data_IF_097934897289
#
_entry.id   IF_097934897289
#
_cell.length_a   1.000
_cell.length_b   1.000
_cell.length_c   1.000
_cell.angle_alpha   90.00
_cell.angle_beta   90.00
_cell.angle_gamma   90.00
#
_symmetry.space_group_name_H-M   'P 1'
#
loop_
_entity.id
_entity.type
_entity.pdbx_description
1 polymer ?
#
# COMPACT_ATOMS: atom_id res chain seq x y z
N UNK A 1 9.61 -28.98 48.20
CA UNK A 1 9.82 -27.61 47.72
C UNK A 1 9.94 -27.39 46.32
N UNK A 2 8.88 -26.83 46.14
CA UNK A 2 8.55 -26.89 44.70
C UNK A 2 9.24 -25.10 43.74
N UNK A 3 9.65 -25.10 42.81
CA UNK A 3 10.04 -23.46 42.63
C UNK A 3 9.26 -23.01 41.80
N UNK A 4 8.40 -21.75 41.94
CA UNK A 4 7.50 -20.69 41.17
C UNK A 4 7.75 -20.66 39.74
N UNK A 5 6.95 -20.45 38.84
CA UNK A 5 7.12 -20.13 37.72
C UNK A 5 7.76 -18.15 37.57
N UNK A 6 9.09 -18.38 37.29
CA UNK A 6 9.65 -16.94 36.87
C UNK A 6 8.55 -16.58 35.88
N UNK A 7 7.30 -15.27 35.77
CA UNK A 7 6.72 -14.48 35.37
C UNK A 7 7.48 -13.75 34.34
N UNK A 8 8.12 -13.94 32.68
CA UNK A 8 9.04 -12.96 32.05
C UNK A 8 7.96 -11.66 31.40
N UNK A 9 8.33 -10.43 32.10
CA UNK A 9 7.90 -9.06 31.66
C UNK A 9 7.40 -8.79 30.38
N UNK A 10 6.79 -9.11 29.18
CA UNK A 10 6.40 -8.69 28.07
C UNK A 10 6.33 -7.41 27.79
N UNK A 11 7.20 -6.78 27.46
CA UNK A 11 7.04 -5.70 26.80
C UNK A 11 5.49 -4.87 26.17
N UNK A 12 5.01 -4.16 26.63
CA UNK A 12 3.95 -3.81 25.58
C UNK A 12 4.28 -2.57 24.28
N UNK A 13 4.13 -3.08 23.51
CA UNK A 13 4.48 -2.50 21.89
C UNK A 13 4.01 -1.19 22.39
N UNK A 14 5.42 -0.34 21.99
CA UNK A 14 4.88 1.72 22.46
C UNK A 14 4.25 1.89 21.48
N UNK A 15 2.66 2.40 22.09
CA UNK A 15 1.91 3.11 21.95
C UNK A 15 2.48 4.10 20.97
N UNK A 16 2.12 4.44 19.61
CA UNK A 16 2.45 5.86 18.79
C UNK A 16 1.31 6.82 19.52
N UNK A 17 1.99 7.39 19.86
CA UNK A 17 1.41 8.90 19.93
C UNK A 17 0.32 9.40 18.87
N UNK A 18 -1.16 9.04 18.44
CA UNK A 18 -1.62 9.76 17.85
C UNK A 18 -2.17 11.14 18.68
N UNK A 19 -2.04 12.30 18.28
CA UNK A 19 -2.14 13.67 18.94
C UNK A 19 -3.44 13.44 18.14
N UNK A 20 -4.60 13.21 19.09
CA UNK A 20 -6.22 13.91 18.30
C UNK A 20 -6.34 14.97 19.03
N UNK A 21 -7.04 15.61 18.26
CA UNK A 21 -7.64 16.96 17.75
C UNK A 21 -8.51 18.04 18.65
N UNK A 22 -8.82 18.97 18.38
CA UNK A 22 -10.17 19.03 18.60
C UNK A 22 -11.21 19.65 17.44
N UNK A 23 -12.22 18.97 17.21
CA UNK A 23 -13.16 18.89 16.44
C UNK A 23 -13.66 20.43 15.69
N UNK A 24 -14.12 20.13 14.60
CA UNK A 24 -15.32 20.85 13.60
C UNK A 24 -16.65 19.82 12.87
N UNK A 25 -17.59 19.89 13.45
CA UNK A 25 -18.36 18.61 13.08
C UNK A 25 -19.16 19.67 11.29
N UNK A 26 -18.57 18.87 10.24
CA UNK A 26 -19.67 18.99 9.23
C UNK A 26 -20.33 17.27 8.93
N UNK A 27 -21.11 16.92 8.96
CA UNK A 27 -22.11 15.58 8.00
C UNK A 27 -21.74 16.33 6.61
N UNK A 28 -21.03 15.49 6.09
CA UNK A 28 -21.18 14.98 4.93
C UNK A 28 -20.98 13.86 4.03
N UNK A 29 -21.79 12.67 3.96
CA UNK A 29 -22.11 11.68 2.92
C UNK A 29 -21.65 12.06 2.64
N UNK A 30 -20.46 11.60 1.53
CA UNK A 30 -19.98 11.44 0.26
C UNK A 30 -18.65 10.41 -0.27
N UNK A 31 -19.00 9.56 -0.35
CA UNK A 31 -18.67 7.99 -0.79
C UNK A 31 -17.88 9.25 -2.04
N UNK A 32 -16.52 10.16 -2.28
CA UNK A 32 -16.57 10.60 -3.45
C UNK A 32 -15.23 9.58 -4.27
N UNK A 33 -16.16 8.81 -4.93
CA UNK A 33 -15.23 8.38 -6.19
C UNK A 33 -15.15 8.89 -6.81
N UNK A 34 -13.64 9.14 -6.78
CA UNK A 34 -12.70 9.89 -8.02
C UNK A 34 -13.08 9.69 -9.35
N UNK A 35 -13.93 10.55 -10.15
CA UNK A 35 -13.78 9.93 -11.37
C UNK A 35 -12.76 9.80 -11.76
N UNK A 36 -12.69 8.89 -13.10
CA UNK A 36 -11.40 8.54 -13.68
C UNK A 36 -10.95 10.03 -14.57
N UNK A 37 -10.15 10.29 -14.46
CA UNK A 37 -9.33 11.49 -15.09
C UNK A 37 -8.53 11.02 -16.53
N UNK A 38 -9.74 11.25 -17.72
CA UNK A 38 -8.56 10.91 -18.44
C UNK A 38 -7.99 11.92 -18.95
N UNK A 39 -6.70 11.43 -18.44
CA UNK A 39 -5.34 12.18 -18.75
C UNK A 39 -4.70 12.00 -19.69
N UNK A 40 -4.85 12.57 -20.70
CA UNK A 40 -4.08 12.30 -21.77
C UNK A 40 -2.66 11.94 -21.66
N UNK A 41 -1.97 10.95 -22.28
CA UNK A 41 -0.91 10.27 -21.71
C UNK A 41 0.02 11.42 -21.31
N UNK A 42 0.37 11.51 -20.07
CA UNK A 42 0.96 12.16 -19.04
C UNK A 42 2.21 11.54 -19.08
N UNK A 43 3.69 11.90 -20.02
CA UNK A 43 4.96 11.89 -19.76
C UNK A 43 5.76 11.46 -18.88
N UNK A 44 5.16 12.49 -17.33
CA UNK A 44 5.86 11.96 -15.98
C UNK A 44 5.34 10.77 -15.51
N UNK A 45 4.04 10.43 -15.59
CA UNK A 45 3.53 9.69 -15.31
C UNK A 45 4.10 8.10 -15.69
N UNK A 46 4.03 8.02 -16.94
CA UNK A 46 4.50 7.14 -17.61
C UNK A 46 6.54 7.14 -18.05
N UNK A 47 7.11 8.23 -17.09
CA UNK A 47 8.79 7.51 -17.20
C UNK A 47 8.36 7.39 -15.73
N UNK A 48 7.66 7.57 -14.64
CA UNK A 48 7.68 7.23 -13.34
C UNK A 48 7.51 5.97 -13.44
N UNK A 49 6.48 5.69 -14.27
CA UNK A 49 5.77 3.83 -14.06
C UNK A 49 6.97 2.74 -14.73
N UNK A 50 7.76 3.56 -15.74
CA UNK A 50 8.93 2.89 -16.32
C UNK A 50 10.15 2.71 -15.13
N UNK A 51 10.54 3.58 -14.36
CA UNK A 51 11.39 3.45 -13.70
C UNK A 51 11.41 2.74 -12.27
N UNK A 52 9.84 2.78 -11.83
CA UNK A 52 9.28 1.82 -10.84
C UNK A 52 9.40 0.45 -11.19
N UNK A 53 9.09 -0.11 -12.61
CA UNK A 53 9.44 -1.60 -12.77
C UNK A 53 11.05 -1.68 -13.18
N UNK A 54 11.75 -1.16 -13.42
CA UNK A 54 13.04 -1.22 -13.44
C UNK A 54 13.57 -1.24 -12.03
N UNK A 55 13.26 -0.48 -10.92
CA UNK A 55 13.47 -0.62 -9.93
C UNK A 55 13.07 -2.07 -8.85
N UNK A 56 11.84 -2.41 -9.67
CA UNK A 56 11.07 -3.74 -8.81
C UNK A 56 11.97 -4.65 -9.58
N UNK A 57 12.53 -4.38 -10.90
CA UNK A 57 13.53 -5.72 -11.20
C UNK A 57 15.16 -6.02 -10.58
N UNK A 58 15.41 -4.63 -11.01
CA UNK A 58 16.73 -4.49 -10.01
C UNK A 58 16.86 -4.95 -8.60
N UNK A 59 15.78 -5.04 -7.84
CA UNK A 59 15.34 -5.36 -6.47
C UNK A 59 15.38 -7.03 -6.54
N UNK A 60 15.06 -7.83 -7.38
CA UNK A 60 14.72 -9.20 -7.42
C UNK A 60 13.13 -8.99 -7.18
N UNK A 61 12.21 -8.08 -7.40
CA UNK A 61 10.84 -8.64 -6.90
C UNK A 61 10.12 -9.45 -8.21
N UNK A 62 9.94 -10.96 -7.99
CA UNK A 62 9.35 -11.99 -8.48
C UNK A 62 7.88 -11.71 -8.20
N UNK A 63 7.56 -10.81 -7.31
CA UNK A 63 5.86 -11.09 -7.05
C UNK A 63 4.51 -11.32 -8.11
N UNK A 64 4.00 -11.19 -8.27
CA UNK A 64 3.00 -10.86 -9.37
C UNK A 64 2.44 -9.51 -9.16
N UNK A 65 2.67 -8.50 -9.98
CA UNK A 65 1.63 -7.43 -9.98
C UNK A 65 1.34 -6.93 -11.42
N UNK A 66 0.16 -5.75 -10.54
CA UNK A 66 -0.74 -4.67 -11.93
C UNK A 66 0.33 -3.50 -11.91
N UNK A 67 0.30 -3.01 -13.60
CA UNK A 67 1.11 -2.17 -13.82
C UNK A 67 -0.14 -0.89 -13.70
N UNK A 68 -0.06 -0.47 -12.97
CA UNK A 68 -1.40 1.19 -13.04
C UNK A 68 -0.87 2.55 -13.34
N UNK A 69 -1.61 3.61 -14.03
CA UNK A 69 -1.29 4.63 -13.80
C UNK A 69 -2.16 5.31 -13.20
N UNK A 70 -1.61 5.40 -11.38
CA UNK A 70 -1.89 6.12 -10.71
C UNK A 70 -1.67 7.33 -10.43
N UNK A 71 -2.63 8.67 -10.22
CA UNK A 71 -1.83 9.61 -10.02
C UNK A 71 -1.20 9.82 -8.93
N UNK A 72 -1.40 9.06 -7.36
CA UNK A 72 -0.88 8.91 -6.17
C UNK A 72 0.57 7.38 -6.32
N UNK A 73 1.55 8.00 -7.54
CA UNK A 73 2.48 7.41 -7.49
C UNK A 73 2.36 5.90 -7.09
N UNK A 74 1.45 5.21 -7.35
CA UNK A 74 1.47 3.51 -7.12
C UNK A 74 1.31 2.72 -8.49
N UNK A 75 2.37 2.88 -9.04
CA UNK A 75 2.45 2.16 -10.33
C UNK A 75 2.49 0.56 -10.10
N UNK A 76 2.83 -0.11 -9.15
CA UNK A 76 3.21 -1.23 -9.30
C UNK A 76 2.01 -1.70 -8.14
N UNK A 77 1.00 -2.63 -7.98
CA UNK A 77 0.37 -2.86 -7.24
C UNK A 77 0.24 -4.59 -7.27
N UNK A 78 0.61 -5.07 -6.02
CA UNK A 78 0.68 -6.10 -5.71
C UNK A 78 -0.58 -7.16 -6.38
N UNK A 79 -0.70 -8.05 -6.82
CA UNK A 79 -1.69 -9.30 -6.99
C UNK A 79 -2.14 -10.60 -7.02
N UNK A 80 -3.02 -10.85 -6.51
CA UNK A 80 -3.27 -12.58 -6.61
C UNK A 80 -3.28 -13.05 -7.99
N UNK A 81 -2.34 -13.89 -8.22
CA UNK A 81 -2.43 -14.55 -10.24
C UNK A 81 -4.09 -15.28 -10.35
N UNK A 82 -4.06 -14.42 -11.61
CA UNK A 82 -5.42 -15.42 -11.87
C UNK A 82 -5.07 -16.91 -12.51
N UNK A 83 -5.76 -17.56 -12.36
CA UNK A 83 -5.52 -18.91 -13.07
C UNK A 83 -4.76 -18.85 -14.42
N UNK A 84 -5.11 -18.11 -15.28
CA UNK A 84 -4.56 -17.85 -16.91
C UNK A 84 -3.07 -17.61 -16.89
N UNK A 85 -2.92 -16.70 -15.89
CA UNK A 85 -1.33 -16.11 -15.46
C UNK A 85 -0.80 -17.75 -14.83
N UNK A 86 -1.05 -18.33 -14.03
CA UNK A 86 -0.62 -19.36 -13.66
C UNK A 86 -0.12 -20.90 -14.44
N UNK A 87 -0.52 -20.85 -15.21
CA UNK A 87 -0.95 -21.96 -16.25
C UNK A 87 -1.54 -22.24 -17.31
N UNK A 88 -1.32 -21.75 -18.79
CA UNK A 88 -2.02 -22.15 -19.57
C UNK A 88 -2.38 -23.75 -20.07
#
# INVERSE_FOLDING_TARGET
MAPEPKRRKIEPPRLRRIVTSPVANKTRDATSVPAPQNHGVDYRIQAAKEFAVAQAQQEGCTGNFKILDSPFENFLVPVIPTRAELGG
#
